data_IF_149450735015
#
_entry.id   IF_149450735015
#
_cell.length_a   1.000
_cell.length_b   1.000
_cell.length_c   1.000
_cell.angle_alpha   90.00
_cell.angle_beta   90.00
_cell.angle_gamma   90.00
#
_symmetry.space_group_name_H-M   'P 1'
#
loop_
_entity.id
_entity.type
_entity.pdbx_description
1 polymer ?
#
# COMPACT_ATOMS: atom_id res chain seq x y z
N UNK A 1 -27.58 24.38 25.39
CA UNK A 1 -26.22 25.04 25.83
C UNK A 1 -24.77 24.35 24.87
N UNK A 2 -24.20 25.17 23.50
CA UNK A 2 -23.19 24.40 22.69
C UNK A 2 -21.93 23.93 23.77
N UNK A 3 -21.59 24.71 24.82
CA UNK A 3 -20.60 24.40 25.53
C UNK A 3 -20.69 22.84 26.01
N UNK A 4 -21.98 22.59 26.64
CA UNK A 4 -22.35 21.04 27.17
C UNK A 4 -22.14 20.11 26.37
N UNK A 5 -22.60 20.21 24.85
CA UNK A 5 -22.31 19.37 24.04
C UNK A 5 -20.99 19.15 23.59
N UNK A 6 -19.93 19.92 23.73
CA UNK A 6 -18.48 20.36 23.57
C UNK A 6 -17.68 19.64 24.44
N UNK A 7 -18.03 19.93 25.96
CA UNK A 7 -17.82 18.92 27.05
C UNK A 7 -17.92 17.44 26.42
N UNK A 8 -19.38 17.74 26.12
CA UNK A 8 -19.69 16.17 26.37
C UNK A 8 -18.80 15.11 24.69
N UNK A 9 -18.17 15.74 24.19
CA UNK A 9 -17.58 15.45 22.84
C UNK A 9 -17.15 14.06 22.96
N UNK A 10 -17.39 12.91 22.55
CA UNK A 10 -16.93 11.57 22.23
C UNK A 10 -15.20 11.44 21.73
N UNK A 11 -14.74 12.38 21.17
CA UNK A 11 -13.79 12.64 20.20
C UNK A 11 -12.79 12.85 21.44
N UNK A 12 -13.31 13.33 22.64
CA UNK A 12 -12.26 14.06 23.78
C UNK A 12 -11.20 13.24 24.56
N UNK A 13 -9.64 13.42 24.93
CA UNK A 13 -9.09 12.22 24.84
C UNK A 13 -8.48 13.00 25.86
N UNK A 14 -7.73 12.18 27.20
CA UNK A 14 -6.47 13.08 27.92
C UNK A 14 -5.77 14.26 27.87
N UNK A 15 -5.09 13.89 26.54
CA UNK A 15 -4.49 15.31 26.02
C UNK A 15 -5.45 16.27 26.04
N UNK A 16 -6.34 16.13 25.26
CA UNK A 16 -7.51 17.55 25.03
C UNK A 16 -7.97 17.74 27.11
N UNK A 17 -8.32 17.02 27.55
CA UNK A 17 -8.51 17.95 28.67
C UNK A 17 -7.17 18.01 29.59
N UNK A 18 -6.20 17.72 29.88
CA UNK A 18 -4.94 18.03 29.92
C UNK A 18 -4.44 19.48 29.46
N UNK A 19 -5.01 19.72 28.44
CA UNK A 19 -5.02 21.30 27.88
C UNK A 19 -5.90 22.33 28.59
N UNK A 20 -6.94 21.78 28.64
CA UNK A 20 -8.49 22.71 29.12
C UNK A 20 -7.53 23.20 30.22
N UNK A 21 -7.30 21.87 31.22
CA UNK A 21 -6.69 22.04 32.57
C UNK A 21 -5.65 22.78 32.99
N UNK A 22 -4.85 23.13 31.66
CA UNK A 22 -3.82 23.90 31.60
C UNK A 22 -4.11 25.43 31.51
N UNK A 23 -4.77 25.44 30.24
CA UNK A 23 -5.34 27.00 30.08
C UNK A 23 -6.09 27.45 30.81
N UNK A 24 -6.97 26.55 31.61
CA UNK A 24 -7.96 27.20 32.38
C UNK A 24 -7.10 27.23 34.27
N UNK A 25 -5.92 26.86 34.22
CA UNK A 25 -5.44 26.75 35.48
C UNK A 25 -6.10 26.48 36.80
N UNK A 26 -7.06 25.35 36.37
CA UNK A 26 -7.79 24.48 37.35
C UNK A 26 -7.67 23.01 37.11
N UNK A 27 -7.70 22.37 38.10
CA UNK A 27 -7.65 21.26 38.85
C UNK A 27 -9.29 20.13 38.72
N UNK A 28 -9.56 19.76 37.77
CA UNK A 28 -10.49 19.02 37.79
C UNK A 28 -10.86 17.40 37.29
N UNK A 29 -11.66 16.50 37.76
CA UNK A 29 -11.38 15.42 37.12
C UNK A 29 -12.65 14.71 36.58
N UNK A 30 -12.41 14.66 35.18
CA UNK A 30 -13.49 15.20 33.96
C UNK A 30 -14.32 13.24 33.89
N UNK A 31 -13.98 12.89 34.85
CA UNK A 31 -14.03 10.96 35.01
C UNK A 31 -15.14 10.89 36.21
N UNK A 32 -14.88 12.12 37.33
CA UNK A 32 -15.34 11.94 38.42
C UNK A 32 -17.00 11.95 38.65
N UNK A 33 -17.71 11.06 39.67
CA UNK A 33 -19.18 11.70 39.40
C UNK A 33 -19.60 13.04 39.60
N UNK A 34 -18.92 13.67 40.44
CA UNK A 34 -18.79 14.73 40.80
C UNK A 34 -18.49 15.98 39.87
N UNK A 35 -18.17 15.67 38.72
CA UNK A 35 -18.22 16.06 37.27
C UNK A 35 -19.78 16.67 36.87
N UNK A 36 -20.47 17.51 37.73
CA UNK A 36 -21.97 17.73 37.60
C UNK A 36 -21.34 19.00 36.77
N UNK A 37 -22.68 19.30 36.19
CA UNK A 37 -23.25 20.64 35.83
C UNK A 37 -23.14 22.38 36.77
N UNK A 38 -23.64 21.54 37.58
CA UNK A 38 -23.12 22.65 38.84
C UNK A 38 -21.71 22.79 38.90
N UNK A 39 -21.10 21.49 39.12
CA UNK A 39 -19.46 21.89 38.94
C UNK A 39 -18.71 22.70 37.79
N UNK A 40 -18.90 22.78 36.59
CA UNK A 40 -18.86 23.25 35.20
C UNK A 40 -19.32 24.62 35.57
N UNK A 41 -20.56 25.11 36.18
CA UNK A 41 -20.55 26.65 36.71
C UNK A 41 -20.04 26.92 37.30
N UNK A 42 -19.80 26.62 38.43
CA UNK A 42 -18.85 26.63 39.63
C UNK A 42 -16.95 26.71 39.37
N UNK A 43 -16.55 26.05 38.22
CA UNK A 43 -15.32 26.10 37.82
C UNK A 43 -15.39 27.23 36.83
N UNK A 44 -16.53 27.46 36.00
CA UNK A 44 -16.48 29.28 35.26
C UNK A 44 -16.08 28.81 34.10
N UNK A 45 -16.58 27.67 32.88
CA UNK A 45 -16.29 26.87 31.89
C UNK A 45 -17.07 28.21 30.85
N UNK A 46 -18.07 29.07 31.36
CA UNK A 46 -18.20 30.02 30.49
C UNK A 46 -17.60 30.92 29.89
N UNK A 47 -16.48 31.14 31.06
CA UNK A 47 -15.73 32.07 30.30
C UNK A 47 -14.64 31.69 29.59
N UNK A 48 -14.97 30.32 29.33
CA UNK A 48 -13.69 29.35 28.44
C UNK A 48 -14.33 28.99 27.25
N UNK A 49 -15.66 28.72 26.98
CA UNK A 49 -16.46 28.56 25.78
C UNK A 49 -16.00 28.20 25.04
N UNK A 50 -15.23 29.59 24.05
CA UNK A 50 -14.47 29.47 22.92
C UNK A 50 -13.55 28.44 22.66
N UNK A 51 -12.52 28.62 23.78
CA UNK A 51 -11.24 27.64 23.60
C UNK A 51 -11.80 26.12 24.05
N UNK A 52 -13.12 25.91 24.86
CA UNK A 52 -13.73 24.59 24.93
C UNK A 52 -14.22 23.73 23.28
N UNK A 53 -14.43 24.60 22.75
CA UNK A 53 -15.07 24.96 21.65
C UNK A 53 -14.05 24.54 20.46
N UNK A 54 -13.03 25.40 20.44
CA UNK A 54 -11.92 25.11 19.72
C UNK A 54 -11.17 23.58 19.67
N UNK A 55 -11.29 23.38 21.28
CA UNK A 55 -10.43 22.22 21.18
C UNK A 55 -11.28 20.72 21.29
N UNK A 56 -12.71 21.14 21.72
CA UNK A 56 -13.84 19.53 20.99
C UNK A 56 -13.61 19.78 19.85
N UNK A 57 -13.37 20.97 19.00
CA UNK A 57 -13.26 21.07 17.23
C UNK A 57 -12.42 20.46 16.76
N UNK A 58 -11.32 20.23 17.74
CA UNK A 58 -9.99 19.84 17.34
C UNK A 58 -9.97 18.27 17.48
N UNK A 59 -10.24 17.85 19.07
CA UNK A 59 -11.06 16.37 19.03
C UNK A 59 -11.52 15.72 17.86
N UNK A 60 -12.72 16.25 17.87
CA UNK A 60 -13.11 15.53 16.32
C UNK A 60 -12.85 15.47 15.04
N UNK A 61 -11.63 16.78 14.60
CA UNK A 61 -10.59 16.45 13.80
C UNK A 61 -9.96 15.50 13.44
N UNK A 62 -9.18 15.06 14.62
CA UNK A 62 -7.87 14.16 15.22
C UNK A 62 -8.79 12.84 15.17
N UNK A 63 -10.55 12.28 15.64
CA UNK A 63 -10.97 11.54 15.29
C UNK A 63 -11.37 11.49 14.07
N UNK A 64 -11.42 12.17 13.19
CA UNK A 64 -12.23 11.76 11.66
C UNK A 64 -10.76 11.06 11.00
N UNK A 65 -9.17 11.86 11.79
CA UNK A 65 -7.95 11.31 11.05
C UNK A 65 -8.26 9.59 11.68
N UNK A 66 -8.10 9.31 12.83
CA UNK A 66 -8.04 8.54 13.02
C UNK A 66 -8.89 6.95 12.45
N UNK A 67 -10.67 7.41 12.58
CA UNK A 67 -10.96 6.78 11.46
C UNK A 67 -10.76 6.57 10.15
N UNK A 68 -10.14 7.05 9.19
CA UNK A 68 -9.40 7.40 8.00
C UNK A 68 -8.55 6.11 8.03
N UNK A 69 -7.51 6.36 9.16
CA UNK A 69 -6.40 5.48 8.94
C UNK A 69 -6.84 4.30 9.64
N UNK A 70 -7.79 3.64 10.00
CA UNK A 70 -8.18 2.33 10.35
C UNK A 70 -9.04 1.67 9.50
N UNK A 71 -9.95 2.57 8.64
CA UNK A 71 -10.66 2.40 7.31
C UNK A 71 -9.65 1.85 5.94
N UNK A 72 -8.18 2.45 6.44
CA UNK A 72 -7.41 2.34 5.50
C UNK A 72 -6.76 0.74 5.70
N UNK A 73 -6.76 0.89 7.22
CA UNK A 73 -6.03 -0.74 7.33
C UNK A 73 -6.78 -1.64 6.96
N UNK A 74 -7.97 -1.74 7.21
CA UNK A 74 -9.07 -2.76 7.15
C UNK A 74 -9.25 -2.63 5.70
N UNK A 75 -9.20 -1.77 4.76
CA UNK A 75 -9.51 -1.61 3.28
C UNK A 75 -7.85 -2.77 3.00
N UNK A 76 -6.39 -2.23 3.02
CA UNK A 76 -5.43 -3.04 2.92
C UNK A 76 -5.40 -4.36 3.46
N UNK A 77 -5.92 -4.69 4.15
CA UNK A 77 -5.80 -5.94 5.06
C UNK A 77 -6.88 -7.22 3.91
N UNK A 78 -7.85 -6.33 3.40
CA UNK A 78 -8.66 -7.57 2.36
C UNK A 78 -8.30 -7.06 0.70
N UNK A 79 -7.51 -6.51 0.28
CA UNK A 79 -7.23 -5.63 -0.97
C UNK A 79 -6.26 -7.24 -1.74
N UNK A 80 -7.24 -7.49 -2.79
CA UNK A 80 -6.82 -8.53 -3.01
C UNK A 80 -6.23 -8.31 -5.05
N UNK A 81 -5.06 -9.01 -5.39
CA UNK A 81 -4.87 -8.63 -6.89
C UNK A 81 -5.47 -9.46 -7.58
N UNK A 82 -6.21 -9.22 -8.63
CA UNK A 82 -6.82 -9.49 -9.41
C UNK A 82 -6.35 -10.16 -10.32
N UNK A 83 -5.88 -12.02 -10.10
CA UNK A 83 -5.18 -12.77 -10.37
C UNK A 83 -5.62 -14.10 -11.15
N UNK A 84 -5.28 -14.88 -12.81
CA UNK A 84 -5.86 -15.37 -13.42
C UNK A 84 -4.89 -16.65 -13.79
N UNK A 85 -5.44 -17.89 -13.75
CA UNK A 85 -4.55 -19.15 -14.99
C UNK A 85 -4.31 -18.98 -15.89
N UNK A 86 -2.88 -19.32 -16.44
CA UNK A 86 -2.49 -18.33 -17.35
C UNK A 86 -2.43 -19.55 -18.17
N UNK A 87 -2.54 -20.69 -19.41
CA UNK A 87 -2.47 -21.35 -20.93
C UNK A 87 -1.66 -23.03 -20.12
N UNK A 88 -0.53 -22.83 -19.18
CA UNK A 88 0.21 -23.72 -18.60
C UNK A 88 -0.09 -24.13 -17.04
N UNK A 89 -0.09 -25.36 -16.76
CA UNK A 89 -0.19 -25.76 -15.12
C UNK A 89 0.95 -24.77 -14.27
N UNK A 90 0.26 -24.59 -13.47
CA UNK A 90 1.15 -23.35 -12.58
C UNK A 90 1.64 -22.29 -13.05
N UNK A 91 1.32 -21.52 -14.03
CA UNK A 91 1.43 -19.96 -14.33
C UNK A 91 0.23 -19.20 -14.18
N UNK A 92 0.78 -18.07 -13.56
CA UNK A 92 -1.03 -17.09 -13.26
C UNK A 92 -0.40 -15.49 -13.81
N UNK A 93 -1.55 -14.69 -14.11
CA UNK A 93 -1.26 -13.87 -14.23
C UNK A 93 -2.38 -12.46 -14.07
N UNK A 94 -1.97 -11.35 -13.51
CA UNK A 94 -2.39 -10.29 -13.21
C UNK A 94 -3.43 -9.93 -14.29
N UNK A 95 -5.38 -10.16 -14.20
CA UNK A 95 -5.77 -10.10 -14.98
C UNK A 95 -6.20 -8.17 -15.00
N UNK A 96 -6.18 -7.70 -13.81
CA UNK A 96 -5.93 -6.23 -13.84
C UNK A 96 -5.81 -6.06 -12.26
N UNK A 97 -4.74 -4.26 -12.54
CA UNK A 97 -4.51 -3.65 -11.54
C UNK A 97 -4.87 -2.82 -10.73
N UNK A 98 -6.54 -2.10 -11.85
CA UNK A 98 -6.91 -0.84 -11.96
C UNK A 98 -7.51 -0.36 -10.35
N UNK A 99 -7.90 -1.41 -10.06
CA UNK A 99 -8.48 -1.28 -8.41
C UNK A 99 -7.84 -1.39 -7.53
N UNK A 100 -6.92 -1.49 -7.54
CA UNK A 100 -5.40 -1.63 -6.70
C UNK A 100 -4.51 -0.26 -6.89
N UNK A 101 -4.51 0.18 -8.16
CA UNK A 101 -4.42 1.48 -8.04
C UNK A 101 -4.65 2.77 -8.10
N UNK A 102 -6.53 2.87 -8.37
CA UNK A 102 -7.11 3.46 -7.81
C UNK A 102 -6.75 3.60 -6.40
N UNK A 103 -6.97 2.52 -5.47
CA UNK A 103 -6.91 2.78 -4.12
C UNK A 103 -5.79 3.30 -3.61
N UNK A 104 -4.83 3.02 -4.38
CA UNK A 104 -3.61 3.97 -4.10
C UNK A 104 -3.86 5.15 -4.23
N UNK A 105 -4.27 5.80 -5.10
CA UNK A 105 -4.20 7.00 -5.24
C UNK A 105 -5.47 7.87 -4.65
N UNK A 106 -6.58 6.88 -4.48
CA UNK A 106 -7.42 7.93 -3.28
C UNK A 106 -6.95 8.10 -1.48
N UNK A 107 -5.88 6.63 -1.35
CA UNK A 107 -5.53 6.76 0.11
C UNK A 107 -4.06 7.78 -0.20
N UNK A 108 -3.41 7.86 -1.04
CA UNK A 108 -2.55 9.03 -1.29
C UNK A 108 -2.83 10.47 -1.14
N UNK A 109 -3.82 10.45 -1.26
CA UNK A 109 -4.57 12.01 -1.22
C UNK A 109 -4.91 12.16 -0.34
N UNK A 110 -5.84 11.18 0.62
CA UNK A 110 -6.22 11.49 1.51
C UNK A 110 -4.79 11.26 2.69
N UNK A 111 -3.46 10.40 2.75
CA UNK A 111 -2.60 11.10 3.54
C UNK A 111 -2.21 12.38 3.27
N UNK A 112 -2.07 12.85 1.90
CA UNK A 112 -1.55 14.18 1.78
C UNK A 112 -2.47 15.19 2.36
N UNK A 113 -4.24 15.21 2.21
CA UNK A 113 -4.54 15.77 3.20
C UNK A 113 -4.74 16.00 4.58
N UNK A 114 -4.56 14.51 5.22
CA UNK A 114 -4.18 14.25 6.56
C UNK A 114 -2.99 15.04 7.19
N UNK A 115 -1.66 15.34 6.21
CA UNK A 115 -0.78 15.27 6.40
C UNK A 115 -0.77 17.04 6.25
N UNK A 116 -1.23 17.74 5.78
CA UNK A 116 -1.60 19.32 5.32
C UNK A 116 -2.32 19.83 6.60
N UNK A 117 -3.51 19.18 7.64
CA UNK A 117 -3.77 19.51 8.92
C UNK A 117 -3.23 19.51 9.99
N UNK A 118 -3.06 20.75 10.69
CA UNK A 118 -2.89 20.65 12.01
C UNK A 118 -3.05 19.66 12.91
N UNK A 119 -4.02 19.37 12.81
CA UNK A 119 -4.30 17.60 13.92
C UNK A 119 -3.69 16.39 13.44
N UNK A 120 -2.68 16.79 12.79
CA UNK A 120 -1.88 15.26 12.32
C UNK A 120 -1.03 15.08 13.03
N UNK A 121 -0.51 16.26 13.86
CA UNK A 121 0.87 15.63 14.82
C UNK A 121 0.72 14.40 16.07
N UNK A 122 -0.58 14.20 16.21
CA UNK A 122 -0.62 12.51 17.46
C UNK A 122 -0.62 11.52 16.24
N UNK A 123 -0.74 11.61 15.25
CA UNK A 123 -0.70 10.27 14.41
C UNK A 123 0.29 10.98 13.34
N UNK A 124 1.59 11.80 13.25
CA UNK A 124 2.25 12.01 11.99
C UNK A 124 3.10 10.29 11.86
N UNK A 125 3.47 10.17 12.30
CA UNK A 125 4.35 8.90 12.51
C UNK A 125 3.90 7.69 11.95
N UNK A 126 2.58 7.64 11.93
CA UNK A 126 1.51 6.30 11.75
C UNK A 126 1.13 7.17 9.79
N UNK A 127 1.15 8.35 9.76
CA UNK A 127 0.81 9.08 8.69
C UNK A 127 1.73 8.84 7.49
N UNK A 128 2.90 8.98 7.97
CA UNK A 128 4.24 9.11 7.16
C UNK A 128 4.65 7.37 7.17
N UNK A 129 4.26 6.31 8.04
CA UNK A 129 4.78 4.85 7.70
C UNK A 129 3.72 4.51 6.61
N UNK A 130 1.94 4.88 6.65
CA UNK A 130 1.20 5.01 5.52
C UNK A 130 1.70 5.41 3.99
N UNK A 131 1.96 6.56 4.04
CA UNK A 131 2.66 7.17 2.76
C UNK A 131 3.77 6.08 2.37
N UNK A 132 4.93 5.52 3.24
CA UNK A 132 5.87 4.91 2.62
C UNK A 132 5.37 3.67 2.12
N UNK A 133 4.35 3.07 2.74
CA UNK A 133 4.21 1.65 2.92
C UNK A 133 3.46 1.62 1.27
N UNK A 134 2.53 2.77 0.94
CA UNK A 134 1.65 2.86 -0.10
C UNK A 134 2.39 2.88 -1.62
N UNK A 135 3.69 3.92 -1.27
CA UNK A 135 4.37 3.91 -1.60
C UNK A 135 4.92 2.69 -2.62
N UNK A 136 5.65 1.94 -1.59
CA UNK A 136 6.40 0.27 -1.78
C UNK A 136 5.51 -0.30 -2.60
N UNK A 137 4.13 -0.62 -2.07
CA UNK A 137 2.91 -1.26 -3.38
C UNK A 137 2.99 -0.55 -4.34
N UNK A 138 2.93 0.49 -4.50
CA UNK A 138 2.75 1.08 -6.17
C UNK A 138 4.08 0.51 -6.69
N UNK A 139 5.03 0.45 -6.69
CA UNK A 139 6.58 0.36 -7.53
C UNK A 139 6.70 -0.98 -7.17
N UNK A 140 6.19 -1.78 -6.07
CA UNK A 140 6.45 -3.06 -6.56
C UNK A 140 4.91 -3.63 -7.85
N UNK A 141 3.75 -3.48 -7.41
CA UNK A 141 2.62 -3.78 -8.25
C UNK A 141 2.69 -3.54 -10.05
N UNK A 142 3.81 -2.24 -10.02
CA UNK A 142 4.17 -1.40 -11.33
C UNK A 142 5.29 -1.97 -11.86
N UNK A 143 6.34 -2.48 -11.17
CA UNK A 143 7.20 -3.73 -11.59
C UNK A 143 6.88 -4.90 -12.13
N UNK A 144 5.77 -5.70 -11.25
CA UNK A 144 5.61 -6.62 -11.21
C UNK A 144 5.11 -6.84 -12.81
N UNK A 145 3.98 -6.01 -12.84
CA UNK A 145 3.21 -5.49 -14.31
C UNK A 145 4.37 -5.52 -15.61
N UNK A 146 5.53 -4.65 -15.32
CA UNK A 146 6.61 -4.56 -16.50
C UNK A 146 7.08 -5.81 -16.27
N UNK A 147 7.41 -6.52 -15.79
CA UNK A 147 7.92 -7.92 -16.11
C UNK A 147 6.98 -9.03 -16.36
N UNK A 148 5.49 -8.77 -16.07
CA UNK A 148 4.55 -9.75 -16.75
C UNK A 148 4.18 -9.36 -17.83
N UNK A 149 4.68 -8.32 -18.34
CA UNK A 149 4.54 -7.70 -20.06
C UNK A 149 5.86 -8.03 -21.14
N UNK A 150 6.69 -8.35 -20.13
CA UNK A 150 7.82 -8.61 -20.99
C UNK A 150 7.99 -10.15 -21.18
N UNK A 151 7.75 -10.86 -19.67
CA UNK A 151 7.63 -12.51 -19.86
C UNK A 151 6.70 -12.80 -20.62
N UNK A 152 5.50 -12.29 -20.76
CA UNK A 152 4.31 -12.60 -21.73
C UNK A 152 4.85 -12.10 -23.31
N UNK A 153 5.91 -11.18 -23.45
CA UNK A 153 6.54 -11.16 -25.00
C UNK A 153 7.55 -12.26 -25.46
N UNK A 154 8.44 -12.40 -24.25
CA UNK A 154 9.51 -13.80 -24.70
C UNK A 154 8.61 -14.87 -24.71
N UNK A 155 7.65 -15.36 -24.11
CA UNK A 155 7.13 -16.33 -24.50
C UNK A 155 6.33 -16.98 -25.49
N UNK A 156 5.82 -15.69 -25.98
CA UNK A 156 5.46 -15.44 -27.46
C UNK A 156 6.52 -16.09 -28.24
N UNK A 157 7.40 -15.35 -28.25
CA UNK A 157 9.26 -15.27 -29.45
C UNK A 157 9.40 -17.21 -28.87
N UNK A 158 9.42 -17.31 -27.46
CA UNK A 158 9.95 -18.84 -27.35
C UNK A 158 9.21 -19.81 -27.48
N UNK A 159 7.80 -19.44 -28.02
CA UNK A 159 7.38 -20.81 -28.19
C UNK A 159 7.34 -21.61 -29.45
N UNK A 160 7.87 -20.67 -30.59
CA UNK A 160 8.49 -21.50 -31.80
C UNK A 160 9.60 -22.47 -31.15
N UNK A 161 9.25 -23.71 -31.54
CA UNK A 161 10.70 -24.69 -32.20
C UNK A 161 11.69 -24.01 -32.62
N UNK A 162 11.53 -23.41 -33.48
CA UNK A 162 12.67 -22.89 -34.60
C UNK A 162 13.71 -21.59 -34.49
N UNK A 163 13.09 -21.07 -33.63
CA UNK A 163 13.39 -19.87 -32.56
C UNK A 163 14.36 -20.58 -31.66
N UNK A 164 13.85 -21.57 -30.79
CA UNK A 164 14.66 -22.39 -30.04
C UNK A 164 16.24 -23.31 -30.48
N UNK A 165 16.06 -23.56 -31.62
CA UNK A 165 16.97 -24.08 -32.02
C UNK A 165 18.06 -23.34 -33.20
N UNK A 166 17.52 -21.55 -33.18
CA UNK A 166 18.54 -21.00 -33.58
C UNK A 166 19.16 -20.40 -31.97
N UNK A 167 18.43 -20.05 -31.35
CA UNK A 167 19.15 -19.33 -30.27
C UNK A 167 19.23 -20.24 -29.32
N UNK A 168 19.69 -21.18 -29.00
CA UNK A 168 19.68 -22.65 -27.49
C UNK A 168 20.28 -22.08 -26.61
N UNK A 169 20.94 -21.01 -26.19
CA UNK A 169 21.68 -20.25 -25.42
C UNK A 169 20.45 -19.21 -23.91
N UNK A 170 19.78 -18.71 -25.11
CA UNK A 170 18.82 -17.84 -24.69
C UNK A 170 17.52 -18.71 -24.23
N UNK A 171 17.47 -19.81 -24.98
CA UNK A 171 16.25 -20.66 -24.75
C UNK A 171 16.42 -20.90 -23.36
N UNK A 172 17.57 -22.06 -23.43
CA UNK A 172 18.50 -22.58 -21.71
C UNK A 172 17.65 -21.33 -20.66
N UNK A 173 18.30 -20.02 -20.67
CA UNK A 173 18.09 -18.83 -20.25
C UNK A 173 16.70 -18.53 -19.72
N UNK A 174 16.09 -18.36 -21.03
CA UNK A 174 14.20 -18.21 -20.84
C UNK A 174 13.90 -19.35 -20.02
N UNK A 175 13.93 -21.08 -20.04
CA UNK A 175 13.62 -21.91 -19.28
C UNK A 175 14.08 -21.64 -18.00
N UNK A 176 14.78 -20.99 -17.42
CA UNK A 176 15.05 -20.61 -16.01
C UNK A 176 13.98 -20.03 -16.07
N UNK A 177 14.20 -18.86 -16.17
CA UNK A 177 13.58 -17.49 -15.83
C UNK A 177 11.74 -17.91 -15.57
N UNK A 178 11.32 -18.65 -16.78
CA UNK A 178 10.35 -19.19 -16.73
C UNK A 178 9.98 -20.03 -15.26
N UNK A 179 10.54 -21.19 -14.61
CA UNK A 179 10.25 -21.86 -13.88
C UNK A 179 10.45 -20.63 -12.50
N UNK A 180 11.18 -19.60 -12.06
CA UNK A 180 11.44 -18.29 -11.50
C UNK A 180 9.85 -17.72 -11.58
N UNK A 181 9.76 -17.48 -12.83
CA UNK A 181 8.11 -16.57 -12.68
C UNK A 181 7.04 -17.31 -12.32
N UNK A 182 6.89 -19.16 -12.96
CA UNK A 182 6.24 -19.71 -12.13
C UNK A 182 5.45 -19.99 -10.80
N UNK A 183 7.02 -20.01 -9.94
CA UNK A 183 6.76 -19.80 -8.93
C UNK A 183 6.77 -19.19 -7.88
N UNK A 184 6.85 -17.58 -8.69
CA UNK A 184 6.21 -16.66 -8.01
C UNK A 184 5.01 -16.16 -8.29
N UNK A 185 4.52 -16.03 -9.48
CA UNK A 185 3.20 -16.62 -10.06
C UNK A 185 2.55 -17.49 -8.74
N UNK A 186 2.90 -18.32 -8.60
CA UNK A 186 2.25 -19.34 -7.80
C UNK A 186 2.01 -18.93 -6.35
N UNK A 187 3.25 -18.03 -5.80
CA UNK A 187 3.24 -17.57 -4.29
C UNK A 187 2.30 -16.19 -4.27
N UNK A 188 1.95 -15.88 -5.35
CA UNK A 188 1.05 -14.38 -5.23
C UNK A 188 -0.25 -15.07 -5.18
N UNK A 189 -0.58 -16.17 -6.03
CA UNK A 189 -2.11 -16.64 -5.99
C UNK A 189 -2.13 -16.99 -4.93
N UNK A 190 -1.37 -17.96 -4.32
CA UNK A 190 -1.55 -18.43 -3.05
C UNK A 190 -1.92 -17.51 -1.77
N UNK A 191 -1.11 -16.23 -1.63
CA UNK A 191 -1.23 -15.09 -0.79
C UNK A 191 -2.54 -14.34 -1.30
N UNK A 192 -2.95 -13.78 -2.59
CA UNK A 192 -4.06 -13.15 -3.04
C UNK A 192 -3.79 -11.37 -2.33
N UNK A 193 -3.39 -11.18 -1.23
CA UNK A 193 -3.89 -9.78 -0.66
C UNK A 193 -2.52 -9.19 -0.97
N UNK A 194 -2.74 -8.37 -2.02
CA UNK A 194 -1.69 -6.72 -2.44
C UNK A 194 -0.93 -6.64 -1.56
N UNK A 195 -0.93 -6.11 -0.12
CA UNK A 195 -0.37 -5.65 0.90
C UNK A 195 1.06 -6.63 1.32
N UNK A 196 0.38 -8.27 1.34
CA UNK A 196 1.55 -8.88 2.00
C UNK A 196 2.26 -9.71 0.87
N UNK A 197 1.63 -9.19 -0.64
CA UNK A 197 2.98 -9.40 -1.77
C UNK A 197 3.94 -8.35 -2.21
N UNK A 198 3.87 -7.11 -1.23
CA UNK A 198 4.10 -6.66 -1.16
C UNK A 198 5.14 -6.29 -0.36
N UNK A 199 5.28 -6.85 1.07
CA UNK A 199 5.73 -6.05 2.04
C UNK A 199 6.30 -8.03 2.45
N UNK A 200 7.12 -8.71 2.46
CA UNK A 200 8.20 -9.35 3.03
C UNK A 200 9.63 -9.43 2.65
N UNK A 201 10.56 -9.21 3.35
CA UNK A 201 10.74 -8.90 5.26
C UNK A 201 11.51 -8.41 5.56
N UNK A 202 10.76 -7.40 6.88
CA UNK A 202 11.29 -6.36 7.28
C UNK A 202 9.83 -5.57 8.19
N UNK A 203 9.31 -5.57 9.35
CA UNK A 203 8.60 -4.83 10.46
C UNK A 203 7.31 -4.65 10.52
N UNK A 204 6.69 -6.28 10.59
CA UNK A 204 5.79 -6.19 11.59
C UNK A 204 6.23 -6.26 12.98
N UNK A 205 6.73 -5.53 13.59
CA UNK A 205 7.04 -5.33 14.85
C UNK A 205 5.92 -6.11 15.35
N UNK A 206 6.56 -7.20 16.26
CA UNK A 206 5.50 -7.54 17.02
C UNK A 206 4.90 -9.28 16.41
N UNK A 207 5.38 -9.97 15.82
CA UNK A 207 5.25 -11.73 16.94
C UNK A 207 6.55 -12.40 16.67
N UNK A 208 7.02 -12.36 17.69
CA UNK A 208 8.28 -13.49 18.02
C UNK A 208 8.18 -14.25 17.85
N UNK A 209 8.60 -15.39 17.10
CA UNK A 209 8.14 -16.37 16.51
C UNK A 209 7.50 -16.95 15.56
N UNK A 210 8.60 -16.97 14.32
CA UNK A 210 8.43 -18.10 13.21
C UNK A 210 9.61 -17.60 12.31
N UNK A 211 10.32 -18.80 11.87
CA UNK A 211 12.06 -19.23 11.70
C UNK A 211 12.40 -18.38 10.56
N UNK A 212 13.57 -18.12 10.02
CA UNK A 212 13.95 -17.59 8.70
C UNK A 212 13.50 -18.40 8.04
N UNK A 213 12.67 -18.45 6.93
CA UNK A 213 12.66 -18.98 5.43
C UNK A 213 13.02 -17.05 4.17
N UNK A 214 14.14 -17.16 4.48
CA UNK A 214 14.42 -16.14 3.27
C UNK A 214 13.66 -16.49 2.00
N UNK A 215 12.28 -15.77 1.56
CA UNK A 215 11.98 -16.58 -0.24
C UNK A 215 11.99 -14.75 -0.29
N UNK A 216 11.74 -14.78 -1.67
CA UNK A 216 12.73 -13.99 -2.62
C UNK A 216 12.74 -12.73 -3.53
N UNK A 217 12.50 -12.16 -2.73
CA UNK A 217 12.47 -10.34 -3.18
C UNK A 217 13.70 -10.07 -4.19
N UNK A 218 14.95 -10.61 -3.58
CA UNK A 218 16.12 -10.42 -4.12
C UNK A 218 15.75 -11.01 -6.05
N UNK A 219 15.19 -11.15 -6.33
CA UNK A 219 14.87 -12.16 -7.56
C UNK A 219 14.08 -10.68 -8.58
N UNK A 220 13.91 -9.68 -7.79
CA UNK A 220 13.16 -8.80 -8.54
C UNK A 220 14.13 -7.93 -10.01
N UNK A 221 15.26 -7.50 -9.06
CA UNK A 221 16.18 -7.39 -10.05
C UNK A 221 17.11 -7.70 -10.98
N UNK A 222 17.21 -9.51 -10.35
CA UNK A 222 17.97 -10.15 -10.94
C UNK A 222 16.68 -10.86 -12.65
N UNK A 223 15.50 -11.24 -12.21
CA UNK A 223 14.94 -11.30 -13.49
C UNK A 223 14.30 -10.45 -14.54
N UNK A 224 14.10 -8.82 -13.88
CA UNK A 224 14.30 -7.89 -14.25
C UNK A 224 15.23 -7.49 -15.50
N UNK A 225 16.96 -7.79 -15.03
CA UNK A 225 17.93 -7.41 -15.56
C UNK A 225 18.15 -8.43 -16.26
N UNK A 226 17.97 -9.49 -16.25
CA UNK A 226 17.92 -11.01 -16.97
C UNK A 226 17.03 -11.12 -18.17
N UNK A 227 15.83 -10.41 -17.86
CA UNK A 227 14.76 -10.14 -19.51
C UNK A 227 15.09 -9.10 -20.33
N UNK A 228 15.65 -8.13 -19.36
CA UNK A 228 16.07 -6.64 -20.15
C UNK A 228 16.81 -7.25 -20.73
N UNK A 229 18.26 -7.87 -20.65
CA UNK A 229 19.42 -7.92 -21.27
C UNK A 229 19.13 -9.23 -21.99
N UNK A 230 18.05 -10.11 -21.82
CA UNK A 230 17.50 -11.42 -23.28
C UNK A 230 17.03 -10.33 -24.23
N UNK A 231 16.18 -9.44 -24.26
CA UNK A 231 15.64 -8.48 -25.00
C UNK A 231 16.39 -7.27 -25.68
N UNK A 232 17.54 -7.18 -25.06
CA UNK A 232 18.56 -6.36 -25.86
C UNK A 232 20.00 -6.73 -26.48
N UNK A 233 19.80 -8.31 -26.67
CA UNK A 233 20.62 -8.86 -27.17
C UNK A 233 20.13 -8.93 -28.68
N UNK A 234 21.43 -8.74 -29.65
CA UNK A 234 20.95 -7.92 -30.90
C UNK A 234 20.40 -9.16 -31.94
N UNK A 235 20.29 -10.50 -31.29
CA UNK A 235 20.06 -11.41 -32.07
C UNK A 235 18.25 -11.75 -31.66
N UNK A 236 17.85 -11.17 -30.70
CA UNK A 236 16.42 -10.71 -30.35
C UNK A 236 15.98 -9.90 -30.77
N UNK A 237 16.88 -8.93 -31.06
CA UNK A 237 16.27 -7.76 -31.69
C UNK A 237 15.70 -7.84 -33.04
N UNK A 238 17.05 -8.41 -33.54
CA UNK A 238 16.86 -8.75 -35.15
C UNK A 238 15.83 -9.67 -35.87
N UNK A 239 15.55 -10.08 -34.57
CA UNK A 239 14.16 -11.46 -35.15
C UNK A 239 12.94 -10.78 -34.71
N UNK A 240 12.85 -9.84 -33.68
CA UNK A 240 11.70 -9.03 -33.24
C UNK A 240 11.39 -7.92 -34.18
N UNK A 241 12.30 -7.17 -35.17
CA UNK A 241 12.44 -6.73 -36.88
C UNK A 241 11.38 -7.92 -37.60
N UNK A 242 11.92 -9.16 -37.48
CA UNK A 242 11.94 -9.97 -38.57
C UNK A 242 10.02 -10.13 -38.20
N UNK A 243 9.52 -10.49 -37.45
CA UNK A 243 8.12 -10.65 -37.13
C UNK A 243 7.24 -9.50 -37.46
N UNK A 244 8.04 -8.28 -36.67
CA UNK A 244 7.17 -6.99 -36.75
C UNK A 244 6.77 -7.37 -38.49
N UNK A 245 7.60 -7.09 -39.40
CA UNK A 245 7.38 -6.89 -40.53
C UNK A 245 6.89 -8.08 -41.32
N UNK A 246 6.89 -9.49 -40.65
CA UNK A 246 5.87 -10.20 -41.45
C UNK A 246 4.65 -10.53 -40.84
N UNK A 247 4.36 -10.03 -39.19
CA UNK A 247 3.28 -9.96 -38.96
C UNK A 247 2.04 -9.03 -38.97
N UNK A 248 2.39 -7.61 -39.28
CA UNK A 248 2.09 -6.46 -40.40
C UNK A 248 1.14 -5.67 -38.35
N UNK A 249 1.77 -6.17 -37.01
CA UNK A 249 1.64 -5.43 -36.05
C UNK A 249 2.72 -4.43 -36.10
N UNK A 250 1.77 -3.16 -35.93
CA UNK A 250 2.52 -1.94 -35.51
C UNK A 250 2.52 -1.62 -33.85
N UNK A 251 3.29 -2.00 -33.39
CA UNK A 251 3.16 -1.42 -31.99
C UNK A 251 3.87 -0.37 -32.19
N UNK A 252 3.80 1.08 -31.93
CA UNK A 252 4.16 2.31 -31.85
C UNK A 252 4.59 1.65 -30.21
N UNK A 253 6.42 2.51 -30.23
CA UNK A 253 6.80 2.52 -28.77
C UNK A 253 6.17 3.88 -28.09
#
# INVERSE_FOLDING_TARGET
MPLIMDLRNPAMRPRHWAQLKTEMNKQFDENSKEFTLERIVQLGFEQYADLVHEISGAASKELAIEHTLDNMERSWQNNELDMIPFKEKNTYKIRSAEDVFQALEDNQVQLSTMKASRFVKPFELLVDRWERLLSHIMETVEQLLHVQRQYLYLETIFLGEDIRKQLPKESSAFDTINQDWQSITAFLYETRNTRACATKPGELINCETTKREKLPFTIHSELFWSLSELLNTNDVLSQVQYEVVYSGIVLSF
#
